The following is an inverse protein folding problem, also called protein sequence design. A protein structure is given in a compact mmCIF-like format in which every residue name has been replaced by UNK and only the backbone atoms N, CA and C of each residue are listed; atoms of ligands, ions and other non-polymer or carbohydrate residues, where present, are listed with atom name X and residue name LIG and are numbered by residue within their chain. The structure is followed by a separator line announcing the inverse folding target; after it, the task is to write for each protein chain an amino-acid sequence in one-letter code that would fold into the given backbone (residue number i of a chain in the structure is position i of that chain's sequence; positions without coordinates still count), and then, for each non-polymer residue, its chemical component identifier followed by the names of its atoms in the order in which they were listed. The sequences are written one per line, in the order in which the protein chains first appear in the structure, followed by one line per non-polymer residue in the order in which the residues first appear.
data_IF_678099595807
#
_entry.id   IF_678099595807
#
_cell.length_a   1.000
_cell.length_b   1.000
_cell.length_c   1.000
_cell.angle_alpha   90.00
_cell.angle_beta   90.00
_cell.angle_gamma   90.00
#
_symmetry.space_group_name_H-M   'P 1'
#
loop_
_entity.id
_entity.type
_entity.pdbx_description
1 polymer ?
#
# COMPACT_ATOMS: atom_id res chain seq x y z
N UNK A 1 30.65 25.30 -28.85
CA UNK A 1 29.37 25.04 -28.20
C UNK A 1 28.81 24.67 -27.09
N UNK A 2 28.34 25.76 -26.37
CA UNK A 2 27.64 25.46 -24.88
C UNK A 2 26.97 24.16 -25.00
N UNK A 3 27.38 23.17 -24.24
CA UNK A 3 26.45 21.87 -23.50
C UNK A 3 25.25 22.23 -23.19
N UNK A 4 24.46 21.88 -23.62
CA UNK A 4 22.74 21.63 -23.32
C UNK A 4 22.69 21.45 -21.84
N UNK A 5 21.49 21.80 -21.00
CA UNK A 5 20.80 21.72 -20.13
C UNK A 5 20.47 20.27 -19.96
N UNK A 6 20.47 19.74 -20.85
CA UNK A 6 20.01 17.86 -21.16
C UNK A 6 21.43 17.05 -20.91
N UNK A 7 22.34 17.78 -21.92
CA UNK A 7 23.47 16.96 -22.09
C UNK A 7 24.07 16.62 -20.84
N UNK A 8 24.66 18.11 -19.99
CA UNK A 8 24.94 18.47 -18.54
C UNK A 8 24.40 17.15 -17.49
N UNK A 9 23.18 17.50 -17.64
CA UNK A 9 22.20 16.19 -16.75
C UNK A 9 22.58 14.95 -16.95
N UNK A 10 22.23 14.77 -18.36
CA UNK A 10 22.36 13.42 -18.50
C UNK A 10 23.88 12.94 -18.66
N UNK A 11 25.02 13.67 -18.91
CA UNK A 11 26.48 13.13 -18.10
C UNK A 11 26.52 12.62 -16.26
N UNK A 12 26.43 13.85 -15.73
CA UNK A 12 25.79 13.70 -14.40
C UNK A 12 25.19 12.22 -14.05
N UNK A 13 24.53 12.09 -14.61
CA UNK A 13 23.28 10.93 -13.85
C UNK A 13 24.22 9.40 -14.56
N UNK A 14 24.86 9.37 -15.83
CA UNK A 14 25.50 8.37 -16.29
C UNK A 14 26.59 8.49 -15.57
N UNK A 15 27.43 9.42 -15.12
CA UNK A 15 28.81 8.87 -14.28
C UNK A 15 28.37 8.84 -12.63
N UNK A 16 27.58 8.95 -12.09
CA UNK A 16 26.50 9.26 -10.70
C UNK A 16 27.32 10.36 -10.17
N UNK A 17 27.30 11.90 -10.92
CA UNK A 17 27.61 12.55 -10.18
C UNK A 17 26.84 13.53 -10.18
N UNK A 18 25.21 13.14 -10.66
CA UNK A 18 23.97 13.75 -10.42
C UNK A 18 23.75 13.36 -8.46
N UNK A 19 23.25 14.68 -8.18
CA UNK A 19 22.23 14.34 -6.68
C UNK A 19 21.52 13.63 -6.25
N UNK A 20 20.92 13.06 -5.69
CA UNK A 20 19.66 13.05 -5.92
C UNK A 20 18.45 13.64 -4.81
N UNK A 21 17.85 13.82 -4.52
CA UNK A 21 16.52 14.54 -3.56
C UNK A 21 15.28 13.63 -3.28
N UNK A 22 15.22 12.87 -2.78
CA UNK A 22 14.04 12.63 -2.25
C UNK A 22 13.14 12.72 -1.02
N UNK A 23 11.90 12.98 -2.02
CA UNK A 23 11.02 13.73 -0.52
C UNK A 23 9.71 13.38 -0.10
N UNK A 24 9.53 12.72 1.33
CA UNK A 24 8.69 11.68 1.51
C UNK A 24 9.52 10.40 2.24
N UNK A 25 10.14 10.66 3.02
CA UNK A 25 11.17 8.83 3.55
C UNK A 25 9.91 8.11 4.09
N UNK A 26 8.57 8.06 3.76
CA UNK A 26 7.89 6.61 3.98
C UNK A 26 7.90 5.03 3.79
N UNK A 27 7.02 4.52 3.39
CA UNK A 27 7.32 3.05 2.90
C UNK A 27 7.33 3.21 1.43
N UNK A 28 7.83 4.19 1.09
CA UNK A 28 8.23 4.48 -0.94
C UNK A 28 9.36 4.76 -1.11
N UNK A 29 9.47 6.13 -0.08
CA UNK A 29 10.57 6.83 -0.74
C UNK A 29 12.19 6.13 0.67
N UNK A 30 11.94 5.66 1.58
CA UNK A 30 12.92 5.54 1.91
C UNK A 30 13.57 3.90 1.34
N UNK A 31 12.96 3.15 1.21
CA UNK A 31 13.94 2.12 0.09
C UNK A 31 13.91 2.28 -1.26
N UNK A 32 13.29 2.97 -1.65
CA UNK A 32 14.45 3.70 -3.14
C UNK A 32 15.54 4.85 -2.90
N UNK A 33 15.55 5.40 -1.82
CA UNK A 33 16.32 6.34 -1.25
C UNK A 33 17.62 5.40 -1.27
N UNK A 34 17.51 4.13 -0.55
CA UNK A 34 18.28 3.15 -0.40
C UNK A 34 19.02 2.94 -1.81
N UNK A 35 18.15 2.40 -2.51
CA UNK A 35 18.20 1.85 -3.99
C UNK A 35 18.91 2.54 -4.61
N UNK A 36 19.13 3.67 -4.79
CA UNK A 36 19.29 4.42 -5.46
C UNK A 36 20.65 5.25 -4.89
N UNK A 37 21.26 5.36 -3.67
CA UNK A 37 22.06 5.11 -3.04
C UNK A 37 23.46 3.87 -3.09
N UNK A 38 22.96 2.62 -3.05
CA UNK A 38 23.69 1.54 -3.40
C UNK A 38 23.79 1.36 -4.68
N UNK A 39 23.07 2.45 -5.96
CA UNK A 39 23.57 2.33 -7.30
C UNK A 39 24.82 3.45 -7.60
N UNK A 40 24.80 4.02 -6.22
CA UNK A 40 26.24 5.07 -6.49
C UNK A 40 25.98 6.87 -6.57
N UNK A 41 24.63 7.01 -6.48
CA UNK A 41 24.39 8.71 -6.36
C UNK A 41 24.35 8.46 -4.65
N UNK A 42 24.80 10.58 -4.67
CA UNK A 42 24.51 10.76 -3.29
C UNK A 42 23.05 11.28 -3.04
N UNK A 43 22.39 10.79 -2.46
CA UNK A 43 21.13 11.08 -1.69
C UNK A 43 20.75 11.67 -0.49
N UNK A 44 19.87 12.88 -1.15
CA UNK A 44 19.55 13.46 0.53
C UNK A 44 17.98 13.38 0.59
N UNK A 45 17.67 12.53 1.32
CA UNK A 45 16.28 12.61 1.84
C UNK A 45 15.58 13.27 2.86
N UNK A 46 14.82 13.87 2.27
CA UNK A 46 13.86 15.24 3.00
C UNK A 46 12.88 14.76 3.21
N UNK A 47 11.93 15.06 4.39
CA UNK A 47 10.88 14.98 5.26
C UNK A 47 10.31 15.95 5.93
N UNK A 48 9.05 15.94 6.47
CA UNK A 48 8.70 16.74 7.52
C UNK A 48 8.89 16.14 8.82
N UNK A 49 8.88 15.35 9.19
CA UNK A 49 9.09 14.64 10.58
C UNK A 49 10.13 14.64 11.61
N UNK A 50 10.63 15.40 12.31
CA UNK A 50 12.03 14.86 13.24
C UNK A 50 11.68 14.19 13.37
N UNK A 51 10.77 12.87 14.11
CA UNK A 51 11.13 11.93 14.69
C UNK A 51 11.38 11.04 13.37
N UNK A 52 11.72 11.04 12.52
CA UNK A 52 12.39 9.85 11.36
C UNK A 52 13.89 10.31 11.26
N UNK A 53 13.85 12.10 11.52
CA UNK A 53 15.43 12.19 11.38
C UNK A 53 16.52 11.38 12.27
N UNK A 54 15.99 11.70 13.58
CA UNK A 54 16.15 10.78 15.12
C UNK A 54 16.60 9.56 14.90
N UNK A 55 15.65 8.20 13.97
CA UNK A 55 15.74 7.60 13.48
C UNK A 55 16.97 7.39 12.48
N UNK A 56 17.16 7.75 11.43
CA UNK A 56 17.95 7.86 10.55
C UNK A 56 19.21 8.11 11.29
N UNK A 57 19.22 9.51 11.78
CA UNK A 57 20.66 9.57 12.47
C UNK A 57 21.52 8.19 13.58
N UNK A 58 20.35 7.89 14.07
CA UNK A 58 20.95 6.40 14.94
C UNK A 58 20.95 4.97 13.91
N UNK A 59 20.47 5.52 12.68
CA UNK A 59 20.79 4.00 11.87
C UNK A 59 19.77 3.02 12.55
N UNK A 60 18.31 3.44 12.90
CA UNK A 60 17.39 2.63 12.69
C UNK A 60 16.39 3.04 11.63
N UNK A 61 16.01 1.87 10.58
CA UNK A 61 14.78 1.66 9.40
C UNK A 61 13.51 1.74 11.05
N UNK A 62 12.86 2.03 10.42
CA UNK A 62 11.21 2.44 10.84
C UNK A 62 10.42 1.67 9.51
N UNK A 63 11.13 1.10 8.86
CA UNK A 63 10.06 0.48 7.39
C UNK A 63 10.80 -0.82 7.51
N UNK A 64 10.40 -1.74 7.38
CA UNK A 64 10.43 -3.35 7.36
C UNK A 64 11.38 -3.97 6.16
N UNK A 65 10.67 -3.29 4.61
CA UNK A 65 11.47 -3.69 3.43
C UNK A 65 13.14 -2.45 3.81
N UNK A 66 13.47 -2.14 4.41
CA UNK A 66 15.23 -1.61 4.68
C UNK A 66 15.62 -1.93 5.97
N UNK A 67 16.89 -2.58 6.04
CA UNK A 67 17.21 -3.37 7.39
C UNK A 67 18.32 -1.87 8.07
N UNK A 68 18.34 -2.32 8.96
CA UNK A 68 19.30 -1.40 9.70
C UNK A 68 20.68 -1.82 9.09
N UNK A 69 21.13 -2.55 8.81
CA UNK A 69 22.69 -2.56 8.04
C UNK A 69 22.26 -2.03 6.70
N UNK A 70 21.19 -2.07 5.90
CA UNK A 70 21.11 -1.81 4.74
C UNK A 70 21.29 -0.13 5.01
N UNK A 71 20.82 0.09 5.76
CA UNK A 71 20.48 1.79 5.76
C UNK A 71 22.11 2.51 6.36
N UNK A 72 22.65 1.63 7.38
CA UNK A 72 23.86 1.94 7.77
C UNK A 72 25.01 2.24 7.26
N UNK A 73 24.77 1.14 6.36
CA UNK A 73 26.09 1.02 4.64
C UNK A 73 25.63 2.17 4.25
N UNK A 74 24.64 2.71 3.60
CA UNK A 74 24.65 4.04 2.60
C UNK A 74 25.08 5.24 3.49
N UNK A 75 25.07 5.29 4.90
CA UNK A 75 25.11 6.45 5.84
C UNK A 75 26.56 6.00 5.90
N UNK A 76 27.50 5.40 6.26
CA UNK A 76 28.78 5.48 6.44
C UNK A 76 29.59 5.20 5.30
N UNK A 77 28.86 5.08 3.86
CA UNK A 77 29.44 5.25 2.79
C UNK A 77 29.17 6.77 2.13
N UNK A 78 28.85 7.62 2.76
CA UNK A 78 28.40 9.08 3.29
C UNK A 78 27.48 9.16 1.58
N UNK A 79 26.79 8.02 1.01
CA UNK A 79 25.94 8.03 -0.16
C UNK A 79 24.74 8.34 0.49
N UNK A 80 24.37 8.00 1.87
CA UNK A 80 22.56 8.42 2.23
C UNK A 80 22.66 9.79 3.43
N UNK A 81 21.95 10.82 3.42
CA UNK A 81 22.03 11.25 4.60
C UNK A 81 20.47 12.01 4.71
N UNK A 82 19.68 12.55 5.34
CA UNK A 82 18.39 12.95 5.86
C UNK A 82 18.13 13.91 6.01
N UNK A 83 17.58 15.24 6.36
CA UNK A 83 17.28 16.27 6.34
C UNK A 83 15.33 16.75 6.57
N UNK A 84 15.51 18.24 7.35
CA UNK A 84 13.98 18.36 7.62
C UNK A 84 14.28 19.96 6.79
N UNK A 85 15.21 20.42 5.97
CA UNK A 85 15.52 21.53 5.76
C UNK A 85 15.48 21.24 3.88
N UNK A 86 14.15 21.82 3.60
CA UNK A 86 14.39 21.97 1.79
C UNK A 86 14.89 22.60 1.25
N UNK A 87 15.53 23.78 2.10
CA UNK A 87 16.57 24.62 1.23
C UNK A 87 17.52 23.80 0.10
N UNK A 88 18.02 22.41 1.10
CA UNK A 88 18.87 21.94 0.38
C UNK A 88 18.57 21.12 -0.81
N UNK A 89 17.16 21.57 -1.33
CA UNK A 89 16.65 20.72 -2.70
C UNK A 89 17.46 21.65 -4.03
N UNK A 90 18.01 23.06 -3.85
CA UNK A 90 18.21 23.62 -4.89
C UNK A 90 19.83 22.74 -5.06
N UNK A 91 20.35 21.98 -4.48
CA UNK A 91 21.29 21.47 -4.67
C UNK A 91 21.43 19.87 -5.30
N UNK A 92 20.35 19.49 -5.58
CA UNK A 92 19.80 18.13 -5.95
C UNK A 92 20.10 18.52 -7.33
N UNK A 93 20.54 17.97 -8.48
CA UNK A 93 19.82 17.26 -9.79
C UNK A 93 19.11 16.58 -10.43
N UNK A 94 18.50 15.70 -9.54
CA UNK A 94 17.22 14.83 -9.72
C UNK A 94 16.27 15.03 -8.27
N UNK A 95 14.99 15.40 -8.63
CA UNK A 95 14.26 15.45 -7.44
C UNK A 95 12.91 14.72 -7.59
N UNK A 96 12.51 13.67 -6.35
CA UNK A 96 11.74 12.60 -6.48
C UNK A 96 10.29 12.70 -5.30
N UNK A 97 9.32 12.99 -5.81
CA UNK A 97 8.01 13.69 -5.20
C UNK A 97 7.59 11.92 -4.39
N UNK A 98 7.47 11.30 -3.16
CA UNK A 98 6.76 9.70 -2.82
C UNK A 98 6.04 10.76 -1.64
N UNK A 99 5.51 11.63 -1.63
CA UNK A 99 4.63 12.22 -0.81
C UNK A 99 2.99 11.42 -0.53
N UNK A 100 2.52 11.31 0.60
CA UNK A 100 1.08 10.65 0.69
C UNK A 100 0.01 11.42 -0.64
N UNK A 101 -0.77 10.75 -0.83
CA UNK A 101 -2.33 10.99 -1.79
C UNK A 101 -3.07 10.07 -1.25
N UNK A 102 -3.75 10.58 -0.01
CA UNK A 102 -4.93 9.91 0.53
C UNK A 102 -5.97 10.86 -0.36
N UNK A 103 -7.55 9.94 0.19
CA UNK A 103 -8.59 10.02 -0.30
C UNK A 103 -8.73 11.14 1.06
N UNK A 104 -10.09 12.29 0.08
CA UNK A 104 -10.73 13.10 1.42
C UNK A 104 -12.49 12.25 1.66
N UNK A 105 -12.72 12.44 2.96
CA UNK A 105 -14.04 11.44 3.48
C UNK A 105 -15.09 11.26 2.33
N UNK A 106 -15.28 12.01 1.06
CA UNK A 106 -16.03 12.08 -0.20
C UNK A 106 -15.54 11.22 -0.88
N UNK A 107 -14.29 10.41 -0.74
CA UNK A 107 -13.43 9.75 -1.81
C UNK A 107 -12.91 10.42 -2.43
N UNK A 108 -12.44 12.01 -2.84
CA UNK A 108 -12.10 12.70 -3.84
C UNK A 108 -10.77 12.68 -3.21
N UNK A 109 -9.71 12.71 -4.45
CA UNK A 109 -8.62 12.82 -4.54
C UNK A 109 -8.14 14.09 -3.15
N UNK A 110 -7.01 13.84 -2.44
CA UNK A 110 -6.51 14.82 -1.62
C UNK A 110 -4.68 14.63 -1.94
N UNK A 111 -4.81 16.25 -2.88
CA UNK A 111 -3.05 16.45 -3.52
C UNK A 111 -2.73 17.66 -2.58
N UNK A 112 -3.19 17.96 -1.75
CA UNK A 112 -2.41 18.94 -1.06
C UNK A 112 -1.03 18.73 -0.78
N UNK A 113 -0.58 17.72 0.06
CA UNK A 113 0.81 17.22 -0.10
C UNK A 113 1.48 17.30 -1.63
N UNK A 114 1.10 16.91 -2.28
CA UNK A 114 1.94 17.09 -3.71
C UNK A 114 2.21 18.10 -4.16
N UNK A 115 1.32 19.11 -4.04
CA UNK A 115 0.92 20.56 -4.38
C UNK A 115 1.76 21.42 -3.25
N UNK A 116 2.13 20.97 -1.85
CA UNK A 116 2.53 21.78 -0.84
C UNK A 116 4.38 21.49 -1.64
N UNK A 117 4.45 19.99 -1.64
CA UNK A 117 6.06 19.51 -1.95
C UNK A 117 6.30 20.28 -3.59
N UNK A 118 5.55 20.39 -4.30
CA UNK A 118 5.66 21.14 -5.92
C UNK A 118 5.87 22.32 -5.66
N UNK A 119 5.39 23.26 -4.90
CA UNK A 119 5.51 24.73 -4.65
C UNK A 119 7.23 24.72 -3.89
N UNK A 120 7.37 24.23 -2.89
CA UNK A 120 8.46 24.18 -2.21
C UNK A 120 9.75 23.67 -2.57
N UNK A 121 9.36 23.12 -4.26
CA UNK A 121 10.67 22.72 -5.08
C UNK A 121 10.78 24.05 -5.60
N UNK A 122 9.73 24.66 -6.42
CA UNK A 122 9.83 25.49 -7.16
C UNK A 122 10.52 26.75 -6.71
N UNK A 123 10.46 26.99 -5.09
CA UNK A 123 11.23 27.47 -4.37
C UNK A 123 12.93 27.81 -4.24
N UNK A 124 13.01 26.24 -4.88
CA UNK A 124 14.57 26.20 -4.76
C UNK A 124 14.69 26.14 -6.29
N UNK A 125 13.92 25.49 -7.20
CA UNK A 125 13.89 25.01 -8.57
C UNK A 125 15.12 25.98 -9.24
N UNK A 126 16.22 24.69 -10.04
CA UNK A 126 16.85 25.58 -10.87
C UNK A 126 17.04 25.04 -12.01
N UNK A 127 18.10 25.77 -13.33
CA UNK A 127 18.19 25.44 -14.56
C UNK A 127 18.87 23.88 -14.16
N UNK A 128 18.57 22.95 -15.35
CA UNK A 128 19.16 21.11 -15.46
C UNK A 128 19.04 20.21 -14.32
N UNK A 129 18.06 20.66 -13.45
CA UNK A 129 16.77 19.68 -12.64
C UNK A 129 15.73 18.76 -13.50
N UNK A 130 15.63 17.38 -13.05
CA UNK A 130 15.01 16.68 -13.01
C UNK A 130 14.04 16.57 -12.16
N UNK A 131 12.71 16.55 -12.21
CA UNK A 131 11.84 16.32 -11.21
C UNK A 131 10.86 15.16 -11.12
N UNK A 132 10.45 14.45 -11.19
CA UNK A 132 9.80 13.29 -10.95
C UNK A 132 8.86 12.86 -9.80
N UNK A 133 7.33 12.89 -10.47
CA UNK A 133 6.26 12.20 -9.16
C UNK A 133 6.25 10.51 -9.28
N UNK A 134 6.69 9.96 -7.78
CA UNK A 134 6.20 8.82 -7.97
C UNK A 134 5.08 8.28 -6.76
N UNK A 135 4.39 9.45 -6.50
CA UNK A 135 3.20 9.20 -5.54
C UNK A 135 1.87 8.88 -6.55
N UNK A 136 1.07 8.55 -6.13
CA UNK A 136 0.06 7.62 -7.00
C UNK A 136 -1.05 8.65 -6.91
N UNK A 137 -1.46 9.07 -8.29
CA UNK A 137 -2.36 9.85 -8.43
C UNK A 137 -3.13 9.35 -9.59
N UNK A 138 -4.25 10.35 -10.23
CA UNK A 138 -4.96 10.27 -11.34
C UNK A 138 -4.22 10.61 -12.51
N UNK A 139 -4.39 10.22 -13.50
CA UNK A 139 -3.70 10.72 -15.42
C UNK A 139 -4.12 11.85 -15.40
N UNK A 140 -2.75 12.92 -15.49
CA UNK A 140 -2.96 13.92 -16.31
C UNK A 140 -2.66 15.02 -14.60
N UNK A 141 -2.44 14.40 -13.45
CA UNK A 141 -1.24 14.99 -12.28
C UNK A 141 -0.41 15.66 -12.57
N UNK A 142 0.54 14.78 -12.79
CA UNK A 142 1.97 15.16 -13.56
C UNK A 142 2.37 17.01 -14.25
N UNK A 143 1.40 16.35 -15.41
CA UNK A 143 1.49 17.40 -16.07
C UNK A 143 0.42 18.91 -16.13
N UNK A 144 -0.48 18.74 -15.70
CA UNK A 144 -1.64 19.53 -15.06
C UNK A 144 -1.08 20.45 -13.93
N UNK A 145 -0.47 19.75 -13.04
CA UNK A 145 -0.05 20.49 -11.37
C UNK A 145 1.01 20.23 -11.52
N UNK A 146 2.10 18.97 -11.38
CA UNK A 146 2.97 19.29 -10.65
C UNK A 146 3.65 20.03 -11.50
N UNK A 147 4.24 20.16 -13.17
CA UNK A 147 4.65 20.75 -14.19
C UNK A 147 4.09 22.36 -13.93
N UNK A 148 2.71 22.91 -13.58
CA UNK A 148 2.34 23.94 -13.77
C UNK A 148 2.99 24.21 -12.68
N UNK A 149 2.68 23.76 -11.80
CA UNK A 149 3.40 24.90 -10.13
C UNK A 149 4.76 25.23 -10.45
N UNK A 150 5.61 24.21 -11.10
CA UNK A 150 7.14 24.52 -11.47
C UNK A 150 7.71 25.69 -12.13
N UNK A 151 6.40 25.20 -13.27
CA UNK A 151 6.77 26.73 -14.22
C UNK A 151 6.33 27.96 -13.85
N UNK A 152 5.97 28.26 -12.60
CA UNK A 152 5.69 29.31 -11.52
C UNK A 152 6.81 30.01 -11.10
N UNK A 153 7.96 29.16 -11.39
CA UNK A 153 9.55 29.49 -10.88
C UNK A 153 10.47 30.53 -11.69
N UNK A 154 9.60 30.65 -13.32
CA UNK A 154 9.66 31.26 -13.97
C UNK A 154 10.57 30.50 -15.11
N UNK A 155 11.18 29.11 -15.04
CA UNK A 155 11.29 28.27 -15.79
C UNK A 155 10.65 27.58 -16.24
N UNK A 156 11.32 26.96 -17.58
CA UNK A 156 10.17 26.27 -18.65
C UNK A 156 10.70 24.56 -18.46
N UNK A 157 9.45 23.67 -18.61
CA UNK A 157 9.94 22.33 -18.63
C UNK A 157 10.27 21.90 -20.50
N UNK A 158 11.27 20.83 -20.00
CA UNK A 158 12.02 20.21 -21.39
C UNK A 158 12.85 21.47 -22.05
N UNK A 159 13.19 22.47 -21.32
CA UNK A 159 14.07 23.85 -21.67
C UNK A 159 14.92 24.34 -20.57
N UNK A 160 14.48 24.65 -19.64
CA UNK A 160 15.36 24.51 -18.19
C UNK A 160 15.34 23.44 -16.96
N UNK A 161 14.20 22.98 -17.41
CA UNK A 161 14.06 21.75 -16.51
C UNK A 161 13.18 20.47 -17.10
N UNK A 162 13.76 19.70 -15.94
CA UNK A 162 12.80 18.34 -16.87
C UNK A 162 11.10 17.71 -15.58
N UNK A 163 10.70 16.97 -16.60
CA UNK A 163 9.55 16.37 -15.68
C UNK A 163 9.25 15.27 -16.05
N UNK A 164 8.67 14.19 -15.04
CA UNK A 164 8.91 12.47 -15.48
C UNK A 164 8.01 12.15 -14.49
N UNK A 165 7.35 11.08 -14.63
CA UNK A 165 6.41 10.07 -14.08
C UNK A 165 7.04 8.75 -13.35
N UNK A 166 6.73 8.19 -12.32
CA UNK A 166 7.09 7.00 -12.63
C UNK A 166 6.76 5.84 -11.34
N UNK A 167 5.43 5.41 -11.41
CA UNK A 167 4.34 4.27 -11.00
C UNK A 167 5.47 3.84 -9.54
N UNK A 168 5.02 4.04 -8.06
CA UNK A 168 5.35 3.05 -7.40
C UNK A 168 4.46 1.26 -7.71
N UNK A 169 5.71 0.24 -7.65
CA UNK A 169 4.41 -0.89 -7.98
C UNK A 169 5.29 -1.93 -7.01
N UNK A 170 6.04 -1.67 -5.57
CA UNK A 170 6.35 -2.47 -4.62
C UNK A 170 5.06 -3.13 -3.85
N UNK A 171 5.16 -4.27 -3.76
CA UNK A 171 4.23 -4.82 -2.18
C UNK A 171 4.76 -5.17 -0.90
N UNK A 172 4.72 -4.46 -0.30
CA UNK A 172 5.38 -4.50 1.50
C UNK A 172 5.28 -6.16 1.88
N UNK A 173 5.87 -6.75 1.86
CA UNK A 173 5.82 -8.54 2.81
C UNK A 173 5.88 -9.43 1.73
N UNK A 174 6.37 -8.90 0.34
CA UNK A 174 6.97 -9.73 -0.75
C UNK A 174 8.50 -10.66 -0.26
N UNK A 175 8.91 -11.40 -0.88
CA UNK A 175 10.10 -12.07 -0.82
C UNK A 175 10.65 -12.35 -1.63
N UNK A 176 9.95 -12.54 -2.55
CA UNK A 176 10.59 -12.60 -4.18
C UNK A 176 11.21 -11.35 -4.93
N UNK A 177 10.10 -9.94 -4.97
CA UNK A 177 10.11 -9.07 -5.45
C UNK A 177 10.65 -7.81 -4.59
N UNK A 178 11.46 -6.85 -4.94
CA UNK A 178 11.74 -5.81 -4.35
C UNK A 178 12.37 -4.49 -5.20
N UNK A 179 12.43 -2.92 -4.70
CA UNK A 179 13.17 -1.89 -5.84
C UNK A 179 13.68 -2.51 -7.11
N UNK A 180 14.53 -3.23 -6.44
CA UNK A 180 15.71 -2.92 -7.46
C UNK A 180 15.43 -4.20 -9.10
N UNK A 181 14.44 -5.22 -8.63
CA UNK A 181 14.03 -6.53 -9.39
C UNK A 181 12.60 -6.01 -9.94
N UNK A 182 11.76 -5.41 -9.39
CA UNK A 182 10.39 -4.94 -10.20
C UNK A 182 10.31 -4.07 -11.33
N UNK A 183 10.16 -4.51 -12.56
CA UNK A 183 10.02 -3.78 -14.15
C UNK A 183 9.63 -2.13 -13.61
N UNK A 184 10.27 -1.25 -13.94
CA UNK A 184 10.21 -0.19 -13.19
C UNK A 184 9.81 0.82 -14.47
N UNK A 185 7.82 1.27 -14.38
CA UNK A 185 7.48 2.07 -15.62
C UNK A 185 8.00 3.64 -15.43
N UNK A 186 8.06 4.46 -16.66
CA UNK A 186 9.18 5.67 -16.37
C UNK A 186 8.12 6.31 -17.96
N UNK A 187 8.01 7.49 -17.31
CA UNK A 187 7.42 8.55 -18.70
C UNK A 187 7.77 9.99 -18.49
N UNK A 188 8.37 10.61 -19.25
CA UNK A 188 8.78 12.19 -19.04
C UNK A 188 7.96 12.86 -19.94
N UNK A 189 7.93 14.00 -19.58
CA UNK A 189 7.52 15.66 -20.37
C UNK A 189 8.62 15.76 -21.93
N UNK A 190 8.01 14.60 -22.95
CA UNK A 190 9.23 14.70 -23.89
C UNK A 190 10.32 14.00 -24.11
N UNK A 191 10.72 14.01 -25.00
CA UNK A 191 11.84 12.58 -25.41
C UNK A 191 12.79 12.67 -24.37
N UNK A 192 13.40 14.09 -24.35
CA UNK A 192 14.48 14.65 -23.34
C UNK A 192 14.12 14.28 -22.17
N UNK A 193 13.47 14.68 -21.17
CA UNK A 193 12.87 14.18 -20.28
C UNK A 193 12.67 12.40 -19.55
N UNK A 194 12.08 11.74 -20.73
CA UNK A 194 12.05 10.56 -20.42
C UNK A 194 13.50 9.76 -20.94
N UNK A 195 14.04 10.39 -21.37
CA UNK A 195 15.99 9.67 -21.66
C UNK A 195 16.58 9.97 -20.65
N UNK A 196 16.53 10.93 -19.88
CA UNK A 196 16.83 11.49 -18.35
C UNK A 196 15.91 10.19 -16.96
N UNK A 197 14.91 10.16 -17.69
CA UNK A 197 14.07 9.27 -16.33
C UNK A 197 14.64 7.83 -16.66
N UNK A 198 15.08 7.47 -17.45
CA UNK A 198 15.28 5.89 -18.26
C UNK A 198 16.46 5.79 -17.83
N UNK A 199 17.33 6.84 -17.82
CA UNK A 199 19.44 6.45 -17.57
C UNK A 199 19.06 6.67 -16.01
N UNK A 200 18.63 7.54 -15.02
CA UNK A 200 18.51 7.67 -14.22
C UNK A 200 18.22 6.12 -13.10
N UNK A 201 16.42 5.89 -13.44
CA UNK A 201 16.17 4.52 -12.76
C UNK A 201 16.78 3.46 -13.39
N UNK A 202 17.36 3.13 -14.39
CA UNK A 202 17.87 2.22 -15.40
C UNK A 202 19.25 1.99 -14.40
N UNK A 203 19.81 2.87 -13.72
CA UNK A 203 20.74 3.14 -12.88
C UNK A 203 20.69 2.22 -11.38
N UNK A 204 19.35 2.56 -10.57
CA UNK A 204 18.90 1.50 -9.61
C UNK A 204 17.73 0.68 -9.54
N UNK A 205 17.50 0.05 -10.68
CA UNK A 205 16.59 -1.06 -11.02
C UNK A 205 17.08 -1.86 -12.58
N UNK A 206 16.90 -3.30 -12.94
CA UNK A 206 16.72 -3.91 -13.33
C UNK A 206 16.41 -3.88 -14.90
N UNK A 207 15.24 -3.67 -15.01
CA UNK A 207 14.57 -3.26 -15.97
C UNK A 207 13.45 -1.97 -16.09
N UNK A 208 13.91 -1.09 -16.84
CA UNK A 208 12.85 0.16 -16.99
C UNK A 208 12.02 -0.06 -18.34
N UNK A 209 10.59 0.32 -17.88
CA UNK A 209 9.46 -0.01 -19.19
C UNK A 209 9.33 1.51 -19.16
N UNK A 210 9.46 2.16 -20.72
CA UNK A 210 9.35 3.17 -20.94
C UNK A 210 7.77 3.49 -21.17
N UNK A 211 7.32 4.53 -21.49
CA UNK A 211 5.85 4.67 -21.86
C UNK A 211 5.87 5.64 -22.44
N UNK A 212 4.79 6.55 -23.37
CA UNK A 212 4.47 7.49 -24.10
C UNK A 212 4.27 8.79 -23.46
N UNK A 213 3.50 9.01 -22.25
CA UNK A 213 3.19 9.59 -21.54
C UNK A 213 3.22 9.95 -20.36
N UNK A 214 3.20 10.57 -19.16
CA UNK A 214 3.68 10.40 -17.73
C UNK A 214 1.41 10.22 -17.26
N UNK A 215 0.72 10.69 -18.07
CA UNK A 215 -0.61 10.14 -18.12
C UNK A 215 -0.49 8.80 -18.61
N UNK A 216 -0.02 7.64 -19.12
CA UNK A 216 0.26 6.60 -19.78
C UNK A 216 0.62 5.96 -18.45
N UNK A 217 1.10 6.50 -17.49
CA UNK A 217 2.67 5.89 -16.62
C UNK A 217 1.45 6.01 -14.79
N UNK A 218 0.92 7.24 -14.95
CA UNK A 218 0.10 7.45 -14.08
C UNK A 218 -1.24 6.34 -14.08
N UNK A 219 -1.96 6.23 -15.40
CA UNK A 219 -2.89 5.14 -15.64
C UNK A 219 -2.47 3.62 -15.54
N UNK A 220 -1.30 3.53 -15.31
CA UNK A 220 -0.95 2.44 -15.41
C UNK A 220 -0.72 1.71 -14.27
N UNK A 221 -0.52 2.06 -13.29
CA UNK A 221 -0.58 2.52 -11.50
C UNK A 221 -1.96 2.34 -11.34
N UNK A 222 -2.92 2.95 -11.22
CA UNK A 222 -4.46 2.73 -11.26
C UNK A 222 -4.90 1.31 -11.99
N UNK A 223 -4.39 1.16 -13.20
CA UNK A 223 -5.23 -0.34 -13.76
C UNK A 223 -4.70 -1.66 -12.92
N UNK A 224 -3.57 -1.38 -12.43
CA UNK A 224 -3.22 -2.65 -11.74
C UNK A 224 -3.57 -2.63 -10.51
N UNK A 225 -3.91 -1.83 -9.54
CA UNK A 225 -4.64 -1.30 -8.64
C UNK A 225 -6.48 -2.09 -8.47
N UNK A 226 -7.04 -1.23 -9.83
CA UNK A 226 -8.47 -1.39 -10.26
C UNK A 226 -8.46 -3.18 -10.27
N UNK A 227 -7.78 -3.76 -11.20
CA UNK A 227 -7.13 -5.22 -11.45
C UNK A 227 -7.14 -5.91 -10.17
N UNK A 228 -6.76 -5.51 -9.26
CA UNK A 228 -6.88 -6.37 -7.83
C UNK A 228 -8.48 -5.94 -7.61
N UNK A 229 -8.51 -5.03 -7.43
CA UNK A 229 -9.90 -4.53 -6.79
C UNK A 229 -11.19 -5.16 -7.03
N UNK A 230 -11.63 -5.29 -8.28
CA UNK A 230 -12.28 -6.09 -9.00
C UNK A 230 -12.34 -7.51 -8.71
N UNK A 231 -10.98 -8.01 -9.20
CA UNK A 231 -11.16 -9.51 -9.03
C UNK A 231 -11.01 -10.01 -7.57
N UNK A 232 -10.65 -9.67 -6.66
CA UNK A 232 -10.78 -9.42 -4.77
C UNK A 232 -12.63 -9.10 -4.97
N UNK A 233 -13.03 -8.42 -5.64
CA UNK A 233 -15.11 -8.00 -5.42
C UNK A 233 -15.58 -9.44 -5.91
N UNK A 234 -15.06 -10.10 -7.30
CA UNK A 234 -15.62 -11.39 -7.88
C UNK A 234 -15.36 -12.54 -6.94
N UNK A 235 -14.84 -12.38 -6.33
CA UNK A 235 -14.47 -13.78 -5.43
C UNK A 235 -15.13 -13.73 -4.02
N UNK A 236 -15.43 -12.69 -3.66
CA UNK A 236 -16.00 -11.98 -2.66
C UNK A 236 -17.53 -12.23 -2.80
N UNK A 237 -17.96 -11.92 -3.96
CA UNK A 237 -19.34 -11.95 -4.62
C UNK A 237 -19.73 -13.74 -4.79
N UNK A 238 -19.25 -14.33 -5.49
CA UNK A 238 -18.54 -15.64 -5.77
C UNK A 238 -19.11 -16.75 -4.53
N UNK A 239 -18.26 -16.59 -3.28
CA UNK A 239 -18.01 -16.58 -2.14
C UNK A 239 -19.61 -16.53 -1.47
N UNK A 240 -20.32 -15.52 -1.72
CA UNK A 240 -22.08 -15.40 -1.06
C UNK A 240 -22.63 -15.90 -1.77
N UNK A 241 -22.65 -16.32 -3.44
CA UNK A 241 -23.50 -17.11 -4.10
C UNK A 241 -23.11 -18.66 -4.02
N UNK A 242 -21.88 -18.45 -3.94
CA UNK A 242 -21.69 -20.49 -3.73
C UNK A 242 -21.76 -20.61 -2.48
N UNK A 243 -22.08 -20.12 -1.34
CA UNK A 243 -22.46 -20.24 -0.06
C UNK A 243 -23.77 -20.79 0.14
N UNK A 244 -24.72 -20.15 -0.64
CA UNK A 244 -25.97 -20.16 -0.81
C UNK A 244 -26.07 -21.27 -1.47
N UNK A 245 -25.46 -21.81 -2.19
CA UNK A 245 -25.85 -23.28 -3.30
C UNK A 245 -25.03 -23.93 -2.36
N UNK A 246 -24.44 -23.93 -1.43
CA UNK A 246 -23.87 -25.25 -0.43
C UNK A 246 -22.60 -25.73 -1.43
N UNK A 247 -21.93 -24.35 -2.15
CA UNK A 247 -20.45 -25.03 -2.46
C UNK A 247 -19.42 -24.02 -1.86
N UNK A 248 -18.71 -25.04 -1.52
CA UNK A 248 -17.05 -24.25 -1.27
C UNK A 248 -16.20 -23.44 -2.50
N UNK A 249 -16.19 -21.96 -2.03
CA UNK A 249 -15.51 -21.31 -2.92
C UNK A 249 -14.07 -21.41 -3.02
N UNK A 250 -13.37 -21.77 -1.83
CA UNK A 250 -12.51 -22.19 -1.96
C UNK A 250 -11.69 -23.21 -2.88
N UNK A 251 -12.50 -24.58 -2.75
CA UNK A 251 -12.15 -25.82 -3.44
C UNK A 251 -12.06 -25.34 -5.12
N UNK A 252 -12.95 -24.49 -5.06
CA UNK A 252 -13.70 -24.19 -6.54
C UNK A 252 -12.42 -23.27 -7.17
N UNK A 253 -11.92 -22.23 -6.44
CA UNK A 253 -10.56 -21.35 -7.15
C UNK A 253 -9.63 -22.35 -6.85
N UNK A 254 -9.33 -23.28 -5.94
CA UNK A 254 -7.94 -24.08 -6.14
C UNK A 254 -7.90 -24.85 -7.08
N UNK A 255 -9.17 -25.53 -7.97
CA UNK A 255 -9.80 -26.52 -9.21
C UNK A 255 -9.61 -25.19 -10.50
N UNK A 256 -9.96 -24.28 -10.21
CA UNK A 256 -10.00 -23.27 -11.11
C UNK A 256 -8.27 -23.17 -11.87
N UNK A 257 -7.96 -22.61 -10.86
CA UNK A 257 -6.18 -22.60 -10.65
C UNK A 257 -5.34 -23.59 -11.79
N UNK A 258 -5.81 -24.64 -11.43
CA UNK A 258 -4.75 -25.75 -12.22
C UNK A 258 -5.04 -25.11 -13.73
N UNK A 259 -5.64 -24.61 -14.18
CA UNK A 259 -5.72 -24.15 -15.88
C UNK A 259 -4.46 -22.99 -15.65
N UNK A 260 -3.82 -23.35 -17.26
CA UNK A 260 -2.31 -22.53 -16.97
C UNK A 260 -2.85 -21.63 -17.90
N UNK A 261 -3.96 -21.15 -18.16
CA UNK A 261 -4.30 -19.91 -18.84
C UNK A 261 -5.75 -19.44 -18.71
N UNK A 262 -5.52 -18.25 -18.62
CA UNK A 262 -6.96 -17.04 -18.87
C UNK A 262 -7.51 -17.35 -17.72
N UNK A 263 -7.16 -17.58 -16.00
CA UNK A 263 -7.19 -17.53 -15.07
C UNK A 263 -5.95 -16.69 -13.93
N UNK A 264 -6.74 -15.82 -13.16
CA UNK A 264 -5.63 -15.67 -12.07
C UNK A 264 -6.49 -16.00 -10.84
N UNK A 265 -5.68 -16.64 -10.09
CA UNK A 265 -6.54 -16.91 -8.68
C UNK A 265 -6.36 -16.20 -8.17
N UNK A 266 -7.55 -15.26 -6.96
CA UNK A 266 -7.92 -14.37 -6.23
C UNK A 266 -8.52 -15.04 -5.24
N UNK A 267 -8.60 -15.13 -3.83
CA UNK A 267 -9.02 -15.63 -2.50
C UNK A 267 -10.46 -14.60 -2.03
N UNK A 268 -11.09 -15.03 -1.79
CA UNK A 268 -11.84 -13.84 -0.64
C UNK A 268 -11.30 -13.81 0.62
N UNK A 269 -12.13 -12.68 1.05
CA UNK A 269 -11.57 -12.25 2.51
C UNK A 269 -12.51 -11.60 3.06
N UNK A 270 -12.58 -10.87 4.25
CA UNK A 270 -13.64 -10.11 5.54
C UNK A 270 -13.34 -8.93 4.58
N UNK A 271 -13.04 -8.38 3.51
CA UNK A 271 -12.86 -7.14 3.15
C UNK A 271 -11.38 -6.80 2.42
N UNK A 272 -11.11 -5.75 2.16
CA UNK A 272 -10.23 -5.04 1.32
C UNK A 272 -9.37 -3.94 2.21
N UNK A 273 -8.21 -4.04 2.09
CA UNK A 273 -7.33 -3.86 3.22
C UNK A 273 -6.00 -3.16 2.45
N UNK A 274 -5.05 -2.09 3.45
CA UNK A 274 -3.77 -2.13 2.59
C UNK A 274 -3.81 -0.48 2.00
N UNK A 275 -3.21 0.44 1.41
CA UNK A 275 -3.15 1.87 1.05
C UNK A 275 -3.92 1.97 -0.02
N UNK A 276 -2.99 0.89 -1.27
CA UNK A 276 -3.50 1.04 -2.25
C UNK A 276 -4.81 0.65 -2.85
N UNK A 277 -5.16 -0.65 -2.48
CA UNK A 277 -6.48 -1.01 -2.97
C UNK A 277 -7.77 -0.51 -2.84
N UNK A 278 -8.12 0.22 -1.41
CA UNK A 278 -9.34 0.33 -1.56
C UNK A 278 -9.70 2.01 -1.78
N UNK A 279 -8.49 2.67 -2.01
CA UNK A 279 -8.10 3.96 -2.45
C UNK A 279 -7.95 4.03 -4.00
N UNK A 280 -7.02 4.06 -4.48
CA UNK A 280 -6.23 4.10 -6.04
C UNK A 280 -7.22 4.09 -6.96
N UNK A 281 -8.19 3.18 -6.83
CA UNK A 281 -9.50 3.13 -8.12
C UNK A 281 -10.09 4.19 -8.16
N UNK A 282 -10.39 4.85 -6.78
CA UNK A 282 -11.32 5.90 -6.78
C UNK A 282 -10.85 7.26 -7.44
N UNK A 283 -9.61 7.34 -7.05
CA UNK A 283 -8.90 8.55 -8.24
C UNK A 283 -9.06 8.54 -9.74
N UNK A 284 -9.60 7.24 -10.21
CA UNK A 284 -9.82 6.84 -11.84
C UNK A 284 -11.51 7.25 -11.92
N UNK A 285 -12.02 7.04 -11.02
CA UNK A 285 -13.50 7.33 -10.30
C UNK A 285 -13.84 8.88 -10.47
N UNK A 286 -13.01 9.41 -10.11
CA UNK A 286 -13.15 10.86 -9.90
C UNK A 286 -12.81 11.36 -11.13
N UNK A 287 -11.87 11.04 -11.86
CA UNK A 287 -11.12 11.87 -12.63
C UNK A 287 -12.19 11.48 -13.68
N UNK A 288 -13.06 10.49 -14.11
CA UNK A 288 -13.95 10.04 -15.25
C UNK A 288 -14.69 10.83 -15.43
N UNK A 289 -15.07 11.98 -13.90
CA UNK A 289 -16.63 12.23 -14.11
C UNK A 289 -15.96 14.03 -15.16
N UNK A 290 -14.88 14.09 -15.46
CA UNK A 290 -14.69 15.27 -16.20
C UNK A 290 -14.89 15.04 -17.19
N UNK A 291 -15.04 13.65 -17.84
CA UNK A 291 -15.46 12.75 -19.55
C UNK A 291 -16.64 12.47 -19.25
N UNK A 292 -17.48 12.58 -18.42
CA UNK A 292 -18.88 12.55 -18.37
C UNK A 292 -18.99 10.70 -18.37
N UNK A 293 -18.37 9.92 -18.17
CA UNK A 293 -17.83 8.49 -17.61
C UNK A 293 -18.03 7.59 -16.32
N UNK A 294 -18.53 6.79 -16.54
CA UNK A 294 -19.15 6.15 -14.90
C UNK A 294 -18.09 5.32 -15.12
N UNK A 295 -17.81 4.51 -13.81
CA UNK A 295 -16.72 3.69 -13.81
C UNK A 295 -17.62 2.53 -12.92
N UNK A 296 -18.72 1.82 -13.77
CA UNK A 296 -19.12 0.78 -13.33
C UNK A 296 -18.79 -0.54 -12.54
N UNK A 297 -17.43 -0.91 -13.06
CA UNK A 297 -16.87 -2.05 -12.08
C UNK A 297 -15.72 -1.77 -11.18
N UNK A 298 -15.80 -0.23 -11.02
CA UNK A 298 -15.02 0.38 -10.08
C UNK A 298 -15.74 0.40 -8.71
N UNK A 299 -16.98 1.13 -9.28
CA UNK A 299 -17.88 1.67 -8.02
C UNK A 299 -18.01 0.29 -7.46
N UNK A 300 -18.81 -0.92 -8.61
CA UNK A 300 -19.35 -2.08 -8.13
C UNK A 300 -18.57 -2.81 -7.03
N UNK A 301 -17.52 -3.13 -7.66
CA UNK A 301 -15.56 -3.40 -7.02
C UNK A 301 -16.18 -2.85 -4.97
N UNK A 302 -16.05 -1.96 -5.25
CA UNK A 302 -15.74 -0.70 -4.21
C UNK A 302 -17.30 -1.19 -3.06
N UNK A 303 -18.39 -1.39 -3.64
CA UNK A 303 -18.95 -1.83 -2.90
C UNK A 303 -19.21 -2.70 -2.09
N UNK A 304 -19.15 -4.04 -3.40
CA UNK A 304 -19.05 -5.60 -2.56
C UNK A 304 -18.25 -5.87 -1.68
N UNK A 305 -16.46 -5.19 -1.91
CA UNK A 305 -15.78 -5.38 -1.02
C UNK A 305 -16.17 -4.68 -0.08
N UNK A 306 -16.72 -3.17 0.18
CA UNK A 306 -17.10 -2.88 1.79
C UNK A 306 -18.33 -3.26 2.31
N UNK A 307 -18.88 -4.20 1.96
CA UNK A 307 -19.93 -4.74 2.64
C UNK A 307 -19.44 -5.93 3.33
N UNK A 308 -18.44 -6.42 2.89
CA UNK A 308 -17.83 -7.96 3.14
C UNK A 308 -17.75 -7.82 5.43
N UNK A 309 -16.77 -6.74 5.23
CA UNK A 309 -17.14 -6.96 7.21
C UNK A 309 -18.24 -7.38 7.56
N UNK A 310 -19.65 -6.43 6.83
CA UNK A 310 -21.16 -7.00 7.72
C UNK A 310 -21.34 -8.41 7.28
N UNK A 311 -21.25 -8.71 5.85
CA UNK A 311 -21.76 -10.01 5.86
C UNK A 311 -20.92 -11.08 6.83
N UNK A 312 -19.37 -10.92 7.14
CA UNK A 312 -18.80 -11.77 8.07
C UNK A 312 -19.54 -11.44 9.38
N UNK A 313 -19.41 -10.68 10.21
CA UNK A 313 -19.89 -10.05 10.89
C UNK A 313 -21.73 -11.46 10.84
N UNK A 314 -22.46 -10.87 9.79
CA UNK A 314 -23.73 -11.62 9.86
C UNK A 314 -23.67 -13.18 9.86
N UNK A 315 -22.68 -13.80 9.36
CA UNK A 315 -21.90 -14.89 9.70
C UNK A 315 -21.58 -15.48 10.91
N UNK A 316 -20.70 -14.66 11.39
CA UNK A 316 -20.69 -14.84 13.02
C UNK A 316 -21.91 -14.93 13.75
N UNK A 317 -22.84 -14.19 13.61
CA UNK A 317 -24.20 -13.75 14.16
C UNK A 317 -25.12 -14.98 14.08
N UNK A 318 -25.18 -15.50 13.20
CA UNK A 318 -25.72 -17.21 12.78
C UNK A 318 -24.86 -18.05 13.14
N UNK A 319 -23.50 -17.87 13.19
CA UNK A 319 -22.82 -19.42 13.53
C UNK A 319 -22.97 -19.59 15.72
N UNK A 320 -23.13 -18.36 16.18
CA UNK A 320 -23.37 -18.17 17.61
C UNK A 320 -24.99 -18.34 17.63
N UNK A 321 -25.59 -17.98 17.50
CA UNK A 321 -27.24 -18.27 17.58
C UNK A 321 -27.00 -19.99 17.29
N UNK A 322 -26.62 -20.40 16.20
CA UNK A 322 -26.81 -22.38 15.71
C UNK A 322 -26.46 -23.11 16.53
N UNK A 323 -25.29 -22.80 16.99
CA UNK A 323 -23.97 -23.23 17.68
C UNK A 323 -24.25 -23.53 18.81
N UNK A 324 -24.42 -22.20 19.31
CA UNK A 324 -24.19 -21.92 20.76
C UNK A 324 -25.43 -20.98 21.64
N UNK A 325 -26.58 -21.34 20.57
CA UNK A 325 -27.71 -20.48 21.27
C UNK A 325 -27.23 -19.00 22.09
N UNK A 326 -26.40 -18.28 21.40
CA UNK A 326 -26.45 -17.36 21.98
C UNK A 326 -26.29 -16.26 21.07
N UNK A 327 -26.93 -14.84 21.52
CA UNK A 327 -27.00 -13.70 20.75
C UNK A 327 -25.27 -13.27 20.25
N UNK A 328 -24.94 -12.60 19.50
CA UNK A 328 -24.33 -11.58 19.45
C UNK A 328 -23.98 -10.27 20.80
N UNK A 329 -25.00 -9.87 20.74
CA UNK A 329 -24.68 -8.79 22.17
C UNK A 329 -24.46 -9.64 23.42
N UNK A 330 -24.51 -10.94 23.48
CA UNK A 330 -23.82 -11.45 24.57
C UNK A 330 -22.75 -12.08 24.87
N UNK A 331 -22.20 -11.74 23.51
CA UNK A 331 -20.82 -12.74 23.13
C UNK A 331 -19.64 -12.33 22.91
N UNK A 332 -18.24 -12.67 24.00
CA UNK A 332 -17.24 -11.99 23.60
C UNK A 332 -16.40 -13.14 22.51
N UNK A 333 -15.86 -12.31 21.57
CA UNK A 333 -15.42 -12.41 20.08
C UNK A 333 -14.22 -12.06 20.43
N UNK A 334 -12.80 -13.16 19.60
CA UNK A 334 -11.55 -12.96 19.74
C UNK A 334 -11.63 -12.90 17.98
N UNK A 335 -10.64 -11.41 17.57
CA UNK A 335 -10.72 -11.31 16.45
C UNK A 335 -9.08 -11.77 16.24
N UNK A 336 -8.78 -12.53 15.12
CA UNK A 336 -7.24 -12.99 15.08
C UNK A 336 -6.96 -12.52 13.06
N UNK A 337 -5.29 -11.92 13.67
CA UNK A 337 -4.99 -10.61 12.85
C UNK A 337 -5.84 -9.60 13.02
N UNK A 338 -5.08 -8.60 13.14
CA UNK A 338 -5.72 -7.01 13.00
C UNK A 338 -4.99 -6.45 11.77
N UNK A 339 -4.05 -6.72 11.16
CA UNK A 339 -2.77 -6.77 9.73
C UNK A 339 -3.68 -6.63 9.01
N UNK A 340 -3.97 -5.78 7.68
CA UNK A 340 -4.70 -6.46 6.61
C UNK A 340 -3.89 -7.13 6.06
N UNK A 341 -2.80 -7.70 5.84
CA UNK A 341 -1.96 -8.92 5.10
C UNK A 341 -1.32 -9.46 6.21
N UNK A 342 -1.00 -10.96 5.51
CA UNK A 342 -0.53 -11.86 6.79
C UNK A 342 1.28 -11.76 6.69
N UNK A 343 1.81 -11.94 8.25
CA UNK A 343 3.31 -11.32 8.24
C UNK A 343 3.59 -10.16 7.97
N UNK A 344 2.52 -9.29 8.57
CA UNK A 344 2.92 -7.88 8.45
C UNK A 344 2.64 -7.38 9.61
N UNK A 345 3.27 -6.04 10.62
CA UNK A 345 2.40 -4.97 10.94
C UNK A 345 1.48 -3.45 10.64
N UNK A 346 1.42 -3.60 9.32
CA UNK A 346 0.38 -2.54 8.94
C UNK A 346 -1.15 -2.76 9.11
N UNK A 347 -1.40 -2.12 9.81
CA UNK A 347 -3.26 -2.21 9.79
C UNK A 347 -4.03 -0.56 8.79
N UNK A 348 -3.08 -0.26 7.80
CA UNK A 348 -4.03 0.51 6.84
C UNK A 348 -4.99 -0.25 6.46
N UNK A 349 -6.20 1.00 6.51
CA UNK A 349 -7.70 0.63 5.64
C UNK A 349 -8.20 -1.30 6.13
N UNK A 350 -7.39 -1.77 6.88
CA UNK A 350 -7.66 -3.17 7.82
C UNK A 350 -9.05 -3.49 8.25
N UNK A 351 -9.55 -4.25 7.44
CA UNK A 351 -11.15 -4.97 7.48
C UNK A 351 -11.44 -4.86 8.69
N UNK A 352 -10.09 -5.87 9.69
CA UNK A 352 -10.04 -6.53 10.91
C UNK A 352 -10.68 -5.06 12.03
N UNK A 353 -10.19 -3.90 11.73
CA UNK A 353 -10.98 -2.73 12.66
C UNK A 353 -12.11 -2.83 12.12
N UNK A 354 -12.77 -2.97 11.11
CA UNK A 354 -13.80 -2.82 10.87
C UNK A 354 -15.21 -3.51 11.30
N UNK A 355 -14.65 -5.18 11.59
CA UNK A 355 -15.02 -6.09 12.40
C UNK A 355 -15.31 -6.30 13.59
N UNK A 356 -14.38 -5.36 14.50
CA UNK A 356 -14.26 -5.24 15.81
C UNK A 356 -15.48 -4.03 15.91
N UNK A 357 -15.68 -2.94 15.39
CA UNK A 357 -16.33 -1.99 15.41
C UNK A 357 -18.25 -2.36 14.84
N UNK A 358 -17.99 -3.32 13.46
CA UNK A 358 -19.36 -3.93 13.75
C UNK A 358 -20.09 -4.89 15.00
N UNK A 359 -18.87 -5.66 15.64
CA UNK A 359 -19.46 -6.80 16.68
C UNK A 359 -19.73 -5.75 17.57
N UNK A 360 -19.00 -4.76 17.98
CA UNK A 360 -19.44 -3.55 19.43
C UNK A 360 -21.04 -2.67 19.05
N UNK A 361 -21.05 -2.00 17.91
CA UNK A 361 -22.19 -1.68 17.40
C UNK A 361 -22.94 -2.51 17.53
N UNK A 362 -23.00 -4.15 17.70
CA UNK A 362 -24.10 -4.73 17.82
C UNK A 362 -23.76 -5.23 18.83
N UNK A 363 -23.64 -4.86 19.68
CA UNK A 363 -23.69 -5.00 21.31
C UNK A 363 -22.46 -6.37 21.76
N UNK A 364 -21.90 -6.75 20.63
CA UNK A 364 -20.59 -7.72 21.42
C UNK A 364 -19.89 -7.35 22.32
N UNK A 365 -19.21 -8.22 22.30
CA UNK A 365 -17.47 -7.39 23.22
C UNK A 365 -16.70 -8.15 22.10
N UNK A 366 -15.80 -7.43 21.45
CA UNK A 366 -13.91 -8.03 20.84
C UNK A 366 -13.07 -7.26 21.26
N UNK A 367 -12.48 -8.35 21.76
CA UNK A 367 -10.65 -8.33 21.93
C UNK A 367 -9.69 -8.93 20.60
N UNK A 368 -8.96 -8.81 20.28
CA UNK A 368 -8.02 -8.96 19.21
C UNK A 368 -6.37 -9.60 19.80
N UNK A 369 -6.15 -10.24 19.24
CA UNK A 369 -4.95 -11.05 19.19
C UNK A 369 -3.53 -11.16 17.62
N UNK A 370 -3.14 -10.04 17.91
CA UNK A 370 -1.94 -10.51 16.26
C UNK A 370 -0.61 -10.23 16.45
N UNK A 371 0.28 -11.06 16.08
CA UNK A 371 1.67 -11.08 16.64
C UNK A 371 2.42 -10.05 16.40
N UNK A 372 2.00 -8.81 15.26
CA UNK A 372 3.00 -8.10 14.82
C UNK A 372 2.27 -6.83 15.35
N UNK A 373 1.18 -6.80 16.20
CA UNK A 373 0.47 -5.64 16.32
C UNK A 373 0.25 -5.62 17.38
N UNK A 374 1.16 -5.22 18.60
CA UNK A 374 0.72 -5.75 20.19
C UNK A 374 -0.21 -4.75 20.59
N UNK A 375 0.00 -2.96 19.93
CA UNK A 375 -1.23 -2.02 20.06
C UNK A 375 -1.63 -1.71 19.39
N UNK A 376 -2.71 -0.89 19.28
CA UNK A 376 -3.89 -0.15 17.87
C UNK A 376 -2.92 1.34 17.96
N UNK A 377 -1.83 1.55 17.01
CA UNK A 377 -1.90 3.16 17.01
C UNK A 377 -2.87 3.94 16.50
N UNK A 378 -2.70 5.14 16.37
CA UNK A 378 -3.54 6.33 16.03
C UNK A 378 -3.89 6.04 14.46
N UNK A 379 -5.07 5.88 14.17
CA UNK A 379 -5.67 5.39 13.07
C UNK A 379 -6.41 6.62 12.59
N UNK A 380 -6.53 6.85 10.96
CA UNK A 380 -7.46 7.74 10.40
C UNK A 380 -8.40 7.65 10.37
N UNK A 381 -9.22 6.50 10.54
CA UNK A 381 -10.74 6.25 10.24
C UNK A 381 -11.82 5.54 11.58
N UNK A 382 -10.44 4.61 12.41
CA UNK A 382 -11.08 4.13 13.85
C UNK A 382 -10.47 4.40 14.96
N UNK A 383 -10.63 5.78 15.39
CA UNK A 383 -9.76 6.52 16.59
C UNK A 383 -10.55 6.12 17.79
N UNK A 384 -11.82 5.36 17.71
CA UNK A 384 -11.90 5.35 19.51
C UNK A 384 -11.53 3.43 19.30
N UNK A 385 -10.58 2.65 18.52
CA UNK A 385 -9.64 1.88 18.90
C UNK A 385 -8.30 1.67 19.27
N UNK A 386 -7.96 2.97 19.04
CA UNK A 386 -6.22 3.25 19.93
C UNK A 386 -5.99 3.12 21.22
N UNK A 387 -5.15 2.38 21.15
CA UNK A 387 -4.36 2.33 22.77
C UNK A 387 -5.22 0.93 23.59
N UNK A 388 -6.14 0.13 22.21
CA UNK A 388 -6.40 -1.29 22.57
C UNK A 388 -4.95 -1.94 22.74
N UNK A 389 -5.02 -3.30 23.18
CA UNK A 389 -3.59 -4.16 23.52
C UNK A 389 -4.44 -5.76 22.98
N UNK A 390 -3.52 -5.99 21.99
CA UNK A 390 -3.59 -7.49 21.81
C UNK A 390 -3.47 -8.34 23.06
N UNK A 391 -4.32 -9.50 22.91
CA UNK A 391 -4.44 -10.16 23.86
C UNK A 391 -3.51 -11.82 24.00
N UNK A 392 -2.64 -11.69 25.12
CA UNK A 392 -1.60 -13.08 24.81
C UNK A 392 -2.55 -14.68 24.55
N UNK A 393 -2.18 -14.92 23.72
CA UNK A 393 -3.11 -16.23 23.15
C UNK A 393 -2.79 -17.29 23.82
N UNK A 394 -3.23 -17.67 24.34
CA UNK A 394 -3.29 -19.13 25.81
C UNK A 394 -4.45 -20.05 25.69
N UNK A 395 -4.25 -21.19 25.45
CA UNK A 395 -5.34 -21.90 25.45
C UNK A 395 -6.67 -21.74 26.69
N UNK A 396 -6.20 -21.14 27.75
CA UNK A 396 -6.99 -20.28 28.91
C UNK A 396 -7.78 -19.11 28.27
N UNK A 397 -6.64 -18.23 27.91
CA UNK A 397 -7.57 -17.34 27.20
C UNK A 397 -8.84 -17.09 26.28
N UNK A 398 -8.55 -18.26 25.09
CA UNK A 398 -8.89 -18.83 24.00
C UNK A 398 -10.67 -19.35 24.42
N UNK A 399 -10.47 -20.33 25.25
CA UNK A 399 -11.61 -20.80 25.77
C UNK A 399 -12.68 -19.94 26.63
N UNK A 400 -12.08 -18.58 27.06
CA UNK A 400 -13.00 -17.38 27.72
C UNK A 400 -13.73 -17.15 26.53
N UNK A 401 -13.65 -17.22 25.28
CA UNK A 401 -14.68 -16.62 23.95
C UNK A 401 -15.31 -17.83 23.42
N UNK A 402 -16.58 -16.94 23.17
CA UNK A 402 -17.84 -17.74 23.19
C UNK A 402 -17.44 -17.82 21.07
N UNK A 403 -16.48 -17.35 20.70
CA UNK A 403 -16.43 -17.53 19.24
C UNK A 403 -14.69 -16.78 18.91
N UNK A 404 -14.15 -17.38 18.14
CA UNK A 404 -13.15 -17.14 17.39
C UNK A 404 -12.92 -16.34 15.62
N UNK A 405 -12.69 -15.39 15.33
CA UNK A 405 -13.06 -15.08 14.46
C UNK A 405 -11.86 -14.91 13.26
N UNK A 406 -11.26 -15.68 12.99
CA UNK A 406 -9.96 -15.39 11.77
C UNK A 406 -10.01 -14.59 10.72
N UNK A 407 -9.54 -13.45 11.06
CA UNK A 407 -9.19 -12.14 9.97
C UNK A 407 -8.18 -11.77 9.35
N UNK A 408 -7.22 -11.80 9.99
CA UNK A 408 -5.83 -12.28 9.04
C UNK A 408 -5.24 -13.88 9.43
N UNK A 409 -4.94 -14.59 8.69
CA UNK A 409 -4.09 -15.84 8.73
C UNK A 409 -2.60 -15.81 8.93
N UNK A 410 -1.83 -15.20 10.19
CA UNK A 410 -0.17 -14.83 10.45
C UNK A 410 -0.06 -16.45 10.97
N UNK A 411 1.11 -16.85 9.95
CA UNK A 411 2.01 -18.20 10.03
C UNK A 411 2.28 -18.13 11.89
N UNK A 412 2.68 -17.33 12.92
CA UNK A 412 2.76 -17.34 14.53
C UNK A 412 1.94 -17.61 15.02
N UNK A 413 0.61 -17.60 14.37
CA UNK A 413 -0.59 -17.85 15.25
C UNK A 413 -0.64 -19.50 14.95
N UNK A 414 -0.90 -20.39 16.58
CA UNK A 414 -0.90 -21.64 16.61
C UNK A 414 -2.50 -22.05 16.64
N UNK A 415 -2.79 -22.27 15.03
CA UNK A 415 -4.36 -23.32 14.90
C UNK A 415 -4.36 -24.30 15.24
N UNK A 416 -3.58 -25.29 15.72
CA UNK A 416 -3.38 -26.57 16.07
C UNK A 416 -4.67 -26.11 17.70
N UNK A 417 -3.63 -25.30 18.66
CA UNK A 417 -4.21 -24.90 20.03
C UNK A 417 -5.41 -24.50 19.90
N UNK A 418 -5.78 -23.50 18.69
CA UNK A 418 -7.22 -23.07 18.33
C UNK A 418 -8.26 -23.92 18.05
N UNK A 419 -7.84 -25.00 17.56
CA UNK A 419 -8.67 -26.00 16.73
C UNK A 419 -9.42 -27.07 17.69
N UNK A 420 -8.43 -27.31 18.96
CA UNK A 420 -8.71 -27.71 20.18
C UNK A 420 -9.54 -27.00 21.51
N UNK A 421 -8.95 -25.94 21.42
CA UNK A 421 -9.75 -25.13 22.41
C UNK A 421 -10.95 -24.17 22.24
N UNK A 422 -10.68 -23.67 21.11
CA UNK A 422 -11.96 -22.68 20.67
C UNK A 422 -13.46 -23.05 20.85
N UNK A 423 -14.67 -22.74 21.62
CA UNK A 423 -15.85 -23.04 20.88
C UNK A 423 -16.32 -23.24 20.07
N UNK A 424 -16.48 -22.08 18.99
CA UNK A 424 -16.41 -21.99 17.64
C UNK A 424 -15.13 -20.51 17.14
N UNK A 425 -15.07 -21.47 15.51
CA UNK A 425 -14.16 -20.84 14.95
C UNK A 425 -15.41 -19.92 13.45
N UNK A 426 -14.94 -18.93 13.47
CA UNK A 426 -15.37 -18.52 11.86
C UNK A 426 -14.25 -18.15 11.32
N UNK A 427 -13.79 -18.89 10.19
CA UNK A 427 -12.94 -18.82 9.60
C UNK A 427 -13.30 -18.12 8.59
N UNK A 428 -12.44 -17.19 7.61
CA UNK A 428 -12.82 -16.30 6.79
C UNK A 428 -11.45 -16.05 5.83
N UNK A 429 -10.24 -17.56 6.00
CA UNK A 429 -9.43 -17.60 5.15
C UNK A 429 -8.88 -18.91 4.62
N UNK A 430 -10.23 -19.70 5.06
CA UNK A 430 -9.73 -21.12 4.73
C UNK A 430 -9.00 -21.47 5.86
N UNK A 431 -7.95 -21.25 6.65
CA UNK A 431 -6.68 -21.70 7.30
C UNK A 431 -6.78 -23.01 7.88
N UNK A 432 -7.96 -23.41 8.83
CA UNK A 432 -8.35 -24.39 8.92
C UNK A 432 -8.54 -25.79 8.71
N UNK A 433 -8.43 -25.78 7.06
CA UNK A 433 -9.25 -26.28 6.01
C UNK A 433 -7.51 -26.82 5.11
N UNK A 434 -7.24 -25.89 5.24
CA UNK A 434 -5.17 -25.95 4.60
C UNK A 434 -4.20 -26.61 5.17
N UNK A 435 -4.80 -26.46 6.54
CA UNK A 435 -3.72 -27.07 7.69
C UNK A 435 -3.95 -28.51 7.85
N UNK A 436 -5.50 -28.81 7.59
CA UNK A 436 -6.04 -30.31 7.95
C UNK A 436 -6.50 -30.47 9.41
N UNK A 437 -6.85 -29.34 9.71
CA UNK A 437 -7.45 -28.75 11.14
C UNK A 437 -9.47 -28.63 11.17
N UNK A 438 -9.91 -28.81 10.11
CA UNK A 438 -11.06 -28.80 9.98
C UNK A 438 -12.19 -29.38 11.18
N UNK A 439 -12.56 -29.03 11.58
CA UNK A 439 -13.96 -29.80 12.68
C UNK A 439 -15.04 -28.86 12.48
N UNK A 440 -16.13 -29.77 13.19
CA UNK A 440 -17.77 -29.44 13.12
C UNK A 440 -18.00 -28.06 13.58
N UNK A 441 -16.41 -27.13 14.09
CA UNK A 441 -16.88 -26.14 15.35
C UNK A 441 -16.11 -24.84 14.16
N UNK A 442 -15.65 -25.51 12.87
CA UNK A 442 -15.17 -24.46 12.33
C UNK A 442 -16.45 -24.12 11.29
N UNK A 443 -16.27 -23.01 11.25
CA UNK A 443 -17.39 -22.32 10.25
C UNK A 443 -16.68 -21.30 8.74
N UNK A 444 -16.53 -21.31 7.66
CA UNK A 444 -16.43 -20.79 6.93
C UNK A 444 -17.26 -19.53 6.41
N UNK A 445 -16.66 -18.30 6.67
CA UNK A 445 -17.13 -16.95 6.48
C UNK A 445 -16.83 -16.22 5.47
#
# INVERSE_FOLDING_TARGET
LATSTFDTLLQKIETRAARAGIIGLGYVGLPLAIAVARSGFAVTGFDIDPSKMVALEARRSYIDAVSNEALAAEIEAGRFRATTDFAGLGECDVIIICVPTPLTKHRDPDLSFVEATSRSIAEHLRSGQLVALESTTYPGTTDDIVKVILEGSGLKSGADFFVGFSPEREDPGNQHYHTATIPKVVAGDGPEALALMKTFYGAAVSTVVPVSSNATAEAVKLTENIFRSVNIALVNELKTVYAAMGIDVWEVIDAAKTKPFGYMPFYPGPGLGGHCIPIDPFYLTWKSREYELPTRFIELAGEINSAMPRYVVGKLAEALDMRAGKALSRSRVLVLGLAYKKNVADIRESPSLRLIEIIEERGGRADYHDPFVAEIPPTREHQALKGRKSVTLTPEAVAGYDAVLVATDHDRIDYTMLAKTAALIVDTRNVFDRLGLSASHVIKA
#
